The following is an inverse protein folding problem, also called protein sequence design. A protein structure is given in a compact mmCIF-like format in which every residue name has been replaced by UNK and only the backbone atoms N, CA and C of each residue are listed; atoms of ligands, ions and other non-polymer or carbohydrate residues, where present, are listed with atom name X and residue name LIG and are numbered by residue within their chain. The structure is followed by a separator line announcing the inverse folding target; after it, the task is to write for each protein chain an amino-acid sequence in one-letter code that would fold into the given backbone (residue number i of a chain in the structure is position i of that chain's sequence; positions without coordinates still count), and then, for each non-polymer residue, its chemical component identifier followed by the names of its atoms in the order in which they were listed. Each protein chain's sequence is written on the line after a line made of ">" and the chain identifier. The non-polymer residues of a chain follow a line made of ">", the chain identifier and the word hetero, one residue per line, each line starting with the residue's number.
data_IF_951616636971
#
_entry.id   IF_951616636971
#
_cell.length_a   1.000
_cell.length_b   1.000
_cell.length_c   1.000
_cell.angle_alpha   90.00
_cell.angle_beta   90.00
_cell.angle_gamma   90.00
#
_symmetry.space_group_name_H-M   'P 1'
#
loop_
_entity.id
_entity.type
_entity.pdbx_description
1 polymer ?
#
# COMPACT_ATOMS: atom_id res chain seq x y z
N UNK A 1 17.93 -3.47 17.29
CA UNK A 1 16.26 -3.70 16.79
C UNK A 1 15.85 -4.31 15.72
N UNK A 2 15.27 -4.81 16.08
CA UNK A 2 14.61 -6.37 15.65
C UNK A 2 15.26 -6.47 13.98
N UNK A 3 15.64 -7.84 13.65
CA UNK A 3 15.79 -8.64 12.54
C UNK A 3 14.09 -8.41 11.93
N UNK A 4 13.98 -7.36 10.95
CA UNK A 4 12.80 -7.65 9.92
C UNK A 4 12.82 -9.30 9.37
N UNK A 5 11.82 -10.18 9.88
CA UNK A 5 11.81 -11.52 10.00
C UNK A 5 11.53 -11.01 7.89
N UNK A 6 12.71 -11.74 7.34
CA UNK A 6 12.03 -11.87 5.90
C UNK A 6 11.40 -12.24 5.46
N UNK A 7 10.69 -13.43 6.17
CA UNK A 7 8.85 -14.11 6.27
C UNK A 7 8.13 -12.90 6.41
N UNK A 8 8.34 -11.81 7.45
CA UNK A 8 7.29 -11.04 7.17
C UNK A 8 7.24 -10.04 6.27
N UNK A 9 8.10 -9.55 5.29
CA UNK A 9 8.28 -8.79 4.56
C UNK A 9 7.59 -9.38 3.19
N UNK A 10 7.72 -10.83 3.61
CA UNK A 10 7.36 -11.68 1.93
C UNK A 10 6.08 -11.61 2.46
N UNK A 11 5.65 -12.00 3.15
CA UNK A 11 3.99 -11.71 3.54
C UNK A 11 2.97 -9.97 2.98
N UNK A 12 4.12 -9.57 3.66
CA UNK A 12 3.23 -7.68 3.39
C UNK A 12 3.56 -7.35 1.99
N UNK A 13 4.34 -8.03 1.38
CA UNK A 13 4.35 -7.84 0.03
C UNK A 13 3.31 -8.82 -0.98
N UNK A 14 3.37 -10.02 0.04
CA UNK A 14 1.97 -10.53 -0.88
C UNK A 14 0.16 -10.20 -0.80
N UNK A 15 0.11 -9.16 0.84
CA UNK A 15 -0.40 -8.69 0.95
C UNK A 15 -1.01 -7.39 -0.08
N UNK A 16 0.11 -6.65 0.07
CA UNK A 16 0.11 -5.06 -0.90
C UNK A 16 0.08 -5.89 -2.73
N UNK A 17 0.30 -6.59 -3.34
CA UNK A 17 -0.24 -7.23 -4.21
C UNK A 17 -1.51 -7.27 -4.18
N UNK A 18 -1.89 -8.43 -3.52
CA UNK A 18 -3.62 -8.79 -3.21
C UNK A 18 -4.47 -7.41 -3.39
N UNK A 19 -4.33 -6.77 -2.42
CA UNK A 19 -4.62 -5.41 -2.14
C UNK A 19 -4.84 -4.31 -3.88
N UNK A 20 -3.63 -4.35 -4.19
CA UNK A 20 -3.65 -3.48 -4.97
C UNK A 20 -4.43 -4.25 -6.53
N UNK A 21 -4.49 -5.26 -6.58
CA UNK A 21 -5.30 -6.06 -7.50
C UNK A 21 -6.75 -5.65 -7.32
N UNK A 22 -7.14 -5.98 -6.21
CA UNK A 22 -8.62 -5.21 -5.51
C UNK A 22 -9.04 -3.98 -5.43
N UNK A 23 -7.53 -3.19 -6.30
CA UNK A 23 -8.16 -1.67 -6.59
C UNK A 23 -7.95 -0.78 -4.84
N UNK A 24 -7.26 -1.23 -3.87
CA UNK A 24 -6.72 -0.62 -2.73
C UNK A 24 -5.52 0.47 -3.20
N UNK A 25 -6.43 1.87 -2.52
CA UNK A 25 -5.86 2.51 -2.38
C UNK A 25 -4.16 3.03 -1.61
N UNK A 26 -3.60 3.88 -2.53
CA UNK A 26 -1.77 3.71 -1.52
C UNK A 26 -1.60 3.74 0.18
N UNK A 27 -2.75 4.77 0.43
CA UNK A 27 -3.02 5.03 1.85
C UNK A 27 -3.53 3.90 2.88
N UNK A 28 -4.19 3.28 2.13
CA UNK A 28 -5.04 1.55 2.61
C UNK A 28 -3.45 0.52 2.50
N UNK A 29 -2.98 0.82 1.89
CA UNK A 29 -1.32 -0.13 1.53
C UNK A 29 -1.04 0.24 2.67
N UNK A 30 -0.48 1.65 2.80
CA UNK A 30 0.01 2.10 4.14
C UNK A 30 -0.23 2.18 5.71
N UNK A 31 -1.51 2.16 6.07
CA UNK A 31 -1.95 1.41 6.92
C UNK A 31 -1.84 -0.36 7.13
N UNK A 32 -1.88 -1.04 6.52
CA UNK A 32 -2.58 -2.36 6.30
C UNK A 32 -0.66 -3.36 5.99
N UNK A 33 0.25 -2.52 5.60
CA UNK A 33 1.49 -3.31 5.16
C UNK A 33 2.74 -2.55 6.30
N UNK A 34 3.99 -3.30 6.55
CA UNK A 34 4.99 -2.34 7.36
C UNK A 34 5.74 -2.01 5.70
N UNK A 35 5.77 -1.82 4.84
CA UNK A 35 6.41 -1.54 3.61
C UNK A 35 6.59 0.09 3.64
N UNK A 36 7.32 0.32 2.94
CA UNK A 36 7.74 1.66 2.52
C UNK A 36 7.07 2.05 1.41
N UNK A 37 6.85 3.65 1.47
CA UNK A 37 5.47 3.89 0.42
C UNK A 37 6.39 3.94 -1.01
N UNK A 38 8.05 4.03 -0.70
CA UNK A 38 8.30 4.11 -1.89
C UNK A 38 8.27 2.44 -2.53
N UNK A 39 7.99 1.44 -1.98
CA UNK A 39 8.22 0.40 -2.45
C UNK A 39 6.88 -0.15 -2.65
N UNK A 40 5.65 0.30 -2.36
CA UNK A 40 4.42 -0.05 -2.10
C UNK A 40 4.22 1.17 -3.73
N UNK A 41 4.59 2.27 -4.20
CA UNK A 41 4.61 2.64 -5.32
C UNK A 41 5.08 2.51 -6.41
N UNK A 42 6.00 1.67 -6.05
CA UNK A 42 6.59 0.67 -7.20
C UNK A 42 6.01 -0.65 -7.89
N UNK A 43 5.55 -0.95 -6.53
CA UNK A 43 5.20 -2.38 -6.70
C UNK A 43 3.36 -1.82 -7.51
N UNK A 44 3.02 -0.99 -6.88
CA UNK A 44 1.86 -0.14 -7.45
C UNK A 44 1.86 0.01 -8.75
N UNK A 45 2.91 0.57 -9.28
CA UNK A 45 3.21 1.11 -10.97
C UNK A 45 3.71 -0.54 -11.80
N UNK A 46 4.29 -1.59 -11.35
CA UNK A 46 4.57 -2.65 -11.67
C UNK A 46 3.16 -3.80 -11.90
N UNK A 47 2.12 -3.61 -11.24
CA UNK A 47 1.44 -4.22 -11.42
C UNK A 47 -0.36 -3.52 -12.12
N UNK A 48 -0.34 -2.05 -11.80
CA UNK A 48 -1.27 -1.53 -12.66
C UNK A 48 -0.46 -0.27 -13.82
N UNK A 49 0.54 -0.40 -14.31
CA UNK A 49 0.76 0.22 -15.31
C UNK A 49 0.97 1.47 -15.43
N UNK A 50 0.53 2.47 -14.19
CA UNK A 50 1.15 4.21 -13.39
C UNK A 50 0.54 3.90 -12.43
N UNK A 51 1.48 5.03 -12.02
CA UNK A 51 1.47 5.37 -10.42
C UNK A 51 -0.47 5.55 -9.79
N UNK A 52 -0.08 4.87 -8.09
CA UNK A 52 -1.29 5.37 -8.09
C UNK A 52 -1.58 6.50 -8.14
N UNK A 53 -3.03 7.09 -7.86
CA UNK A 53 -3.76 8.23 -7.91
C UNK A 53 -3.16 8.94 -6.82
N UNK A 54 -2.37 10.34 -7.36
CA UNK A 54 -2.07 11.03 -6.02
C UNK A 54 -2.97 12.20 -5.40
N UNK A 55 -3.35 11.48 -4.40
CA UNK A 55 -4.17 12.14 -3.28
C UNK A 55 -5.73 11.80 -3.73
N UNK A 56 -6.54 10.86 -2.97
CA UNK A 56 -7.70 11.25 -2.16
C UNK A 56 -8.16 11.66 -1.27
N UNK A 57 -8.59 12.67 -1.62
CA UNK A 57 -8.77 13.82 -0.47
C UNK A 57 -9.21 12.88 0.64
N UNK A 58 -8.70 13.10 2.03
CA UNK A 58 -9.22 12.33 3.23
C UNK A 58 -10.82 13.05 2.89
N UNK A 59 -11.43 12.12 3.50
CA UNK A 59 -13.47 11.88 3.85
C UNK A 59 -13.10 13.15 4.67
N UNK A 60 -13.94 14.05 3.76
CA UNK A 60 -14.71 14.97 4.25
C UNK A 60 -15.70 14.25 6.28
N UNK A 61 -15.19 14.29 6.92
CA UNK A 61 -16.13 14.07 7.82
C UNK A 61 -17.01 15.17 7.91
N UNK A 62 -17.91 15.56 7.10
CA UNK A 62 -19.24 16.27 7.26
C UNK A 62 -20.66 15.70 7.92
N UNK A 63 -20.29 16.12 9.48
CA UNK A 63 -21.01 15.36 10.47
C UNK A 63 -20.82 15.38 11.70
N UNK A 64 -21.38 16.86 12.03
CA UNK A 64 -21.69 16.86 13.18
C UNK A 64 -21.37 19.01 13.75
#
# INVERSE_FOLDING_TARGET
>A
MSEKSIVQEARDIQLAMELINLGARLQMLESETQLSRGRLIRLYKELRGSPPPKGMLPFRQTGL
#
